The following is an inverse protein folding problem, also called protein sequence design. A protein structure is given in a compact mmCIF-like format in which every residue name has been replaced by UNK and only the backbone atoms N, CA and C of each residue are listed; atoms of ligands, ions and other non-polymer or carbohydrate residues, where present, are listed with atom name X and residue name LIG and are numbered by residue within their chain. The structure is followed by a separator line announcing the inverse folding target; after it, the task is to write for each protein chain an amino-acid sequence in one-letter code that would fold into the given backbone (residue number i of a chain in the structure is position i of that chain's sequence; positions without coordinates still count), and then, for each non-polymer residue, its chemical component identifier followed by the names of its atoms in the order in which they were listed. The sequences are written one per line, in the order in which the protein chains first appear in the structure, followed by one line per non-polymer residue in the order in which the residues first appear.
data_IF_957934509747
#
_entry.id   IF_957934509747
#
_cell.length_a   1.000
_cell.length_b   1.000
_cell.length_c   1.000
_cell.angle_alpha   90.00
_cell.angle_beta   90.00
_cell.angle_gamma   90.00
#
_symmetry.space_group_name_H-M   'P 1'
#
loop_
_entity.id
_entity.type
_entity.pdbx_description
1 polymer ?
#
# COMPACT_ATOMS: atom_id res chain seq x y z
N UNK A 1 0.85 -1.65 -3.58
CA UNK A 1 2.04 -1.80 -2.90
C UNK A 1 2.48 -3.68 -3.13
N UNK A 2 2.20 -4.09 -3.49
CA UNK A 2 2.87 -5.57 -3.53
C UNK A 2 3.41 -5.71 -4.98
N UNK A 3 3.99 -4.70 -5.63
CA UNK A 3 5.12 -4.43 -6.75
C UNK A 3 6.23 -3.65 -6.27
N UNK A 4 6.66 -3.47 -5.21
CA UNK A 4 7.97 -3.12 -4.95
C UNK A 4 8.78 -4.09 -4.65
N UNK A 5 9.72 -3.19 -4.78
CA UNK A 5 11.39 -4.38 -5.33
C UNK A 5 11.31 -4.76 -4.02
N UNK A 6 10.62 -4.36 -2.61
CA UNK A 6 11.40 -5.19 -1.62
C UNK A 6 10.02 -5.77 -1.12
N UNK A 7 9.17 -6.22 -2.02
CA UNK A 7 7.99 -6.74 -1.80
C UNK A 7 7.85 -8.14 -0.56
N UNK A 8 8.95 -9.07 -1.00
CA UNK A 8 8.93 -10.24 -0.77
C UNK A 8 9.19 -10.11 0.70
N UNK A 9 9.87 -8.93 1.25
CA UNK A 9 10.08 -9.09 2.32
C UNK A 9 9.02 -9.35 3.34
N UNK A 10 7.50 -8.90 2.90
CA UNK A 10 6.57 -8.54 3.77
C UNK A 10 5.22 -9.56 3.24
N UNK A 11 5.13 -9.67 1.78
CA UNK A 11 4.03 -10.62 1.43
C UNK A 11 4.69 -11.75 0.32
N UNK A 12 4.06 -12.82 0.82
CA UNK A 12 4.07 -14.20 -0.49
C UNK A 12 2.93 -13.78 -1.23
N UNK A 13 3.60 -14.18 -2.78
CA UNK A 13 2.66 -14.55 -3.90
C UNK A 13 2.48 -15.59 -4.39
N UNK A 14 1.40 -15.93 -4.20
CA UNK A 14 0.85 -17.45 -5.10
C UNK A 14 0.31 -17.39 -5.92
N UNK A 15 1.46 -17.73 -7.51
CA UNK A 15 1.46 -17.25 -8.09
C UNK A 15 0.07 -18.36 -8.69
N UNK A 16 0.11 -19.99 -8.25
CA UNK A 16 -0.91 -20.86 -8.48
C UNK A 16 -2.22 -20.41 -8.37
N UNK A 17 -2.93 -19.45 -7.45
CA UNK A 17 -3.49 -18.66 -7.12
C UNK A 17 -4.45 -17.56 -7.69
N UNK A 18 -3.48 -17.12 -8.82
CA UNK A 18 -3.36 -16.37 -9.92
C UNK A 18 -3.88 -16.10 -11.10
N UNK A 19 -5.06 -15.56 -11.28
CA UNK A 19 -5.61 -15.79 -12.80
C UNK A 19 -4.26 -15.14 -13.62
N UNK A 20 -3.81 -16.73 -14.54
CA UNK A 20 -3.31 -16.69 -15.58
C UNK A 20 -2.99 -15.04 -16.32
N UNK A 21 -4.18 -14.49 -16.49
CA UNK A 21 -3.70 -13.47 -17.49
C UNK A 21 -3.65 -12.01 -16.70
N UNK A 22 -3.31 -11.93 -15.12
CA UNK A 22 -3.19 -11.30 -14.66
C UNK A 22 -1.57 -11.09 -13.86
N UNK A 23 -1.05 -12.24 -14.07
CA UNK A 23 0.23 -12.36 -13.82
C UNK A 23 1.43 -11.47 -13.73
N UNK A 24 0.97 -10.80 -14.84
CA UNK A 24 1.89 -8.95 -15.24
C UNK A 24 1.76 -8.45 -14.42
N UNK A 25 0.81 -7.91 -13.66
CA UNK A 25 0.10 -6.52 -12.56
C UNK A 25 0.83 -7.04 -11.27
N UNK A 26 1.34 -8.12 -11.08
CA UNK A 26 1.92 -8.80 -9.61
C UNK A 26 3.24 -8.55 -10.52
N UNK A 27 3.72 -8.21 -11.39
CA UNK A 27 5.55 -8.35 -11.49
C UNK A 27 6.33 -7.46 -10.78
N UNK A 28 7.34 -7.59 -10.20
CA UNK A 28 8.13 -6.95 -8.97
C UNK A 28 8.85 -5.48 -10.16
N UNK A 29 8.40 -4.05 -9.42
CA UNK A 29 9.22 -3.20 -10.32
C UNK A 29 10.43 -3.36 -10.32
N UNK A 30 11.70 -3.54 -10.56
CA UNK A 30 13.18 -3.10 -10.44
C UNK A 30 13.19 -2.02 -9.34
N UNK A 31 14.40 -1.67 -8.42
CA UNK A 31 14.96 -1.16 -7.71
C UNK A 31 15.00 0.46 -7.97
N UNK A 32 15.93 0.85 -9.20
CA UNK A 32 16.20 1.55 -10.58
C UNK A 32 14.58 2.56 -10.50
N UNK A 33 13.38 1.69 -10.15
CA UNK A 33 12.30 2.52 -10.49
C UNK A 33 11.35 2.50 -9.36
N UNK A 34 11.89 1.70 -8.53
CA UNK A 34 10.95 1.56 -6.81
C UNK A 34 11.90 1.96 -5.89
N UNK A 35 11.85 3.26 -6.14
CA UNK A 35 12.75 3.88 -4.50
C UNK A 35 12.59 4.01 -3.17
N UNK A 36 11.08 3.29 -3.05
CA UNK A 36 10.85 2.50 -1.85
C UNK A 36 11.15 3.58 -0.98
N UNK A 37 10.64 5.24 -0.90
CA UNK A 37 11.36 6.22 0.06
C UNK A 37 10.38 5.78 1.61
N UNK A 38 9.49 4.98 1.68
CA UNK A 38 9.15 4.81 3.19
C UNK A 38 8.97 3.46 2.86
N UNK A 39 8.66 2.54 4.09
CA UNK A 39 8.14 1.51 4.40
C UNK A 39 7.21 0.67 3.98
N UNK A 40 7.11 -0.47 3.98
CA UNK A 40 6.15 -0.97 2.96
C UNK A 40 4.64 -1.12 4.06
N UNK A 41 3.66 -0.45 3.54
CA UNK A 41 2.01 -0.09 4.24
C UNK A 41 1.35 -0.89 3.58
N UNK A 42 1.00 -2.05 4.06
CA UNK A 42 -0.40 -3.11 4.22
C UNK A 42 -1.83 -2.13 3.59
N UNK A 43 -1.78 -1.12 4.19
CA UNK A 43 -3.45 -0.41 4.61
C UNK A 43 -3.22 0.42 3.24
N UNK A 44 -2.11 0.97 2.27
CA UNK A 44 -2.25 1.93 1.75
C UNK A 44 -2.96 1.50 0.41
N UNK A 45 -3.71 2.54 0.42
CA UNK A 45 -4.43 2.95 -0.67
C UNK A 45 -4.45 1.79 -2.61
N UNK A 46 -2.76 1.85 -2.36
CA UNK A 46 -2.49 1.60 -3.68
C UNK A 46 -1.95 -0.53 -3.78
N UNK A 47 -2.21 -0.63 -2.42
CA UNK A 47 -2.07 -2.37 -1.97
C UNK A 47 -3.38 -3.34 -2.83
N UNK A 48 -3.38 -4.15 -3.25
CA UNK A 48 -4.68 -4.81 -3.49
C UNK A 48 -4.61 -5.92 -2.47
N UNK A 49 -6.24 -6.07 -2.18
CA UNK A 49 -6.95 -7.26 -1.64
C UNK A 49 -5.95 -8.54 -1.65
N UNK A 50 -5.95 -9.18 -0.31
CA UNK A 50 -5.89 -10.26 -0.56
C UNK A 50 -6.09 -11.15 -1.27
N UNK A 51 -7.11 -11.22 -1.89
CA UNK A 51 -8.38 -12.29 -3.45
C UNK A 51 -7.94 -11.14 -4.42
N UNK A 52 -7.38 -9.97 -4.85
CA UNK A 52 -7.39 -9.62 -6.05
C UNK A 52 -6.39 -10.02 -6.74
N UNK A 53 -7.34 -10.63 -8.13
CA UNK A 53 -6.80 -11.50 -9.06
C UNK A 53 -6.72 -12.76 -9.06
N UNK A 54 -7.51 -13.45 -7.92
CA UNK A 54 -7.76 -14.86 -7.44
C UNK A 54 -8.61 -15.22 -8.95
N UNK A 55 -7.88 -16.88 -9.20
CA UNK A 55 -8.41 -17.55 -10.23
C UNK A 55 -9.89 -18.29 -9.92
N UNK A 56 -10.45 -18.10 -10.77
CA UNK A 56 -12.39 -18.32 -9.83
C UNK A 56 -12.33 -20.10 -9.74
N UNK A 57 -10.76 -20.83 -9.69
CA UNK A 57 -11.19 -22.92 -9.72
C UNK A 57 -9.84 -22.73 -8.16
N UNK A 58 -9.15 -21.27 -7.68
CA UNK A 58 -8.24 -21.78 -7.00
C UNK A 58 -8.81 -21.75 -5.37
N UNK A 59 -8.03 -22.34 -4.66
CA UNK A 59 -8.36 -22.78 -3.02
C UNK A 59 -7.57 -21.81 -1.90
N UNK A 60 -6.90 -21.06 -2.61
CA UNK A 60 -6.08 -20.02 -1.92
C UNK A 60 -5.78 -18.99 -2.35
N UNK A 61 -5.42 -17.72 -1.71
CA UNK A 61 -5.13 -16.30 -2.15
C UNK A 61 -4.18 -15.82 -2.82
N UNK A 62 -4.04 -14.96 -4.27
CA UNK A 62 -3.03 -14.08 -4.61
C UNK A 62 -1.78 -14.07 -3.57
N UNK A 63 -2.18 -13.02 -2.85
CA UNK A 63 -1.58 -12.14 -1.85
C UNK A 63 -1.41 -12.06 0.03
N UNK A 64 -0.83 -13.37 0.25
CA UNK A 64 -0.52 -13.69 1.80
C UNK A 64 0.29 -12.75 1.95
N UNK A 65 0.21 -11.97 3.44
CA UNK A 65 1.01 -11.54 4.07
C UNK A 65 1.83 -12.07 5.17
N UNK A 66 3.19 -11.67 5.57
CA UNK A 66 4.04 -12.75 6.21
C UNK A 66 3.80 -12.61 7.40
N UNK A 67 3.29 -11.48 7.86
CA UNK A 67 2.65 -12.19 9.27
C UNK A 67 1.08 -11.33 8.97
N UNK A 68 0.50 -12.29 9.59
CA UNK A 68 -0.97 -12.73 9.58
C UNK A 68 -1.83 -11.62 9.99
N UNK A 69 -1.24 -10.58 11.08
CA UNK A 69 -2.04 -9.25 11.33
C UNK A 69 -2.17 -8.43 10.52
N UNK A 70 -1.82 -8.41 9.25
CA UNK A 70 -2.29 -7.44 8.36
C UNK A 70 -2.65 -8.24 7.10
N UNK A 71 -3.22 -9.75 7.47
CA UNK A 71 -4.30 -10.18 6.60
C UNK A 71 -5.68 -9.07 6.11
N UNK A 72 -5.81 -8.57 6.95
CA UNK A 72 -7.46 -7.60 6.72
C UNK A 72 -7.01 -6.37 6.17
N UNK A 73 -5.71 -5.94 6.83
CA UNK A 73 -5.29 -4.21 6.28
C UNK A 73 -4.91 -4.10 5.21
N UNK A 74 -5.22 -5.08 4.45
CA UNK A 74 -4.43 -4.88 2.82
C UNK A 74 -5.61 -4.85 2.13
N UNK A 75 -5.58 -4.11 1.01
CA UNK A 75 -7.01 -3.51 -0.07
C UNK A 75 -7.78 -2.08 0.39
N UNK A 76 -7.23 -1.60 1.41
CA UNK A 76 -7.84 -0.55 1.67
C UNK A 76 -8.57 0.80 0.69
N UNK A 77 -9.46 1.04 0.72
CA UNK A 77 -10.00 1.08 -0.48
C UNK A 77 -9.67 3.43 -0.26
N UNK A 78 -9.31 3.12 1.51
CA UNK A 78 -9.19 5.19 1.77
C UNK A 78 -7.78 5.29 1.41
N UNK A 79 -7.39 6.56 0.77
CA UNK A 79 -6.01 7.21 1.35
C UNK A 79 -5.63 7.38 2.80
N UNK A 80 -4.45 6.90 3.09
CA UNK A 80 -4.03 6.85 4.19
C UNK A 80 -3.18 8.46 4.36
N UNK A 81 -2.86 9.00 5.60
CA UNK A 81 -1.71 10.10 5.90
C UNK A 81 -0.14 9.70 5.67
N UNK A 82 -0.39 7.88 5.38
CA UNK A 82 1.37 7.39 4.72
C UNK A 82 1.37 7.62 3.64
N UNK A 83 0.42 7.30 2.66
CA UNK A 83 -0.02 7.43 1.27
C UNK A 83 0.56 8.78 1.09
N UNK A 84 -0.17 9.65 1.73
CA UNK A 84 0.10 11.31 1.55
C UNK A 84 1.66 12.20 1.85
N UNK A 85 2.10 10.86 2.53
CA UNK A 85 3.66 11.28 2.84
C UNK A 85 4.63 10.90 1.67
N UNK A 86 4.38 9.68 1.54
CA UNK A 86 5.10 9.35 -0.32
C UNK A 86 5.22 10.37 -1.15
N UNK A 87 3.92 10.33 -1.32
CA UNK A 87 3.88 11.45 -2.50
C UNK A 87 4.72 12.99 -2.12
N UNK A 88 4.67 13.72 -0.58
CA UNK A 88 5.70 14.48 -0.53
C UNK A 88 6.79 14.19 -0.72
N UNK A 89 7.58 13.11 -0.02
CA UNK A 89 8.76 12.54 -0.29
C UNK A 89 9.14 12.62 -1.52
N UNK A 90 8.58 12.23 -2.58
CA UNK A 90 8.62 11.58 -4.03
C UNK A 90 8.70 12.68 -4.86
N UNK A 91 7.44 14.15 -4.24
CA UNK A 91 7.90 15.34 -5.17
C UNK A 91 8.86 16.23 -4.44
N UNK A 92 9.35 15.62 -3.38
CA UNK A 92 10.02 16.75 -3.03
C UNK A 92 9.61 18.15 -1.68
N UNK A 93 8.28 17.53 -1.39
CA UNK A 93 7.33 18.79 -1.09
C UNK A 93 7.79 19.20 0.19
N UNK A 94 9.23 19.56 0.89
CA UNK A 94 9.43 19.39 2.18
C UNK A 94 9.40 21.31 2.38
N UNK A 95 9.55 22.22 1.19
CA UNK A 95 9.89 23.30 1.59
C UNK A 95 8.53 23.83 1.95
N UNK A 96 8.46 24.90 2.73
CA UNK A 96 6.85 25.81 2.66
C UNK A 96 5.98 25.98 1.81
N UNK A 97 6.71 26.36 0.81
CA UNK A 97 5.68 26.74 -0.16
C UNK A 97 5.69 26.01 -1.84
N UNK A 98 5.94 24.34 -1.70
CA UNK A 98 5.56 23.47 -2.06
C UNK A 98 4.18 22.43 -1.78
N UNK A 99 3.72 22.26 -2.86
CA UNK A 99 2.32 20.86 -2.43
C UNK A 99 0.89 21.35 -1.02
N UNK A 100 1.18 22.32 -1.31
CA UNK A 100 0.25 23.01 -0.22
C UNK A 100 -1.12 21.96 -0.06
N UNK A 101 -2.01 21.53 -1.16
CA UNK A 101 -2.80 20.55 -0.61
C UNK A 101 -2.83 19.49 -0.66
N UNK A 102 -1.64 18.74 -0.34
CA UNK A 102 -1.32 17.01 0.04
C UNK A 102 -0.93 17.54 1.09
N UNK A 103 -0.12 18.96 2.24
CA UNK A 103 -0.03 19.18 3.37
C UNK A 103 -1.08 19.13 4.30
N UNK A 104 -2.40 19.72 3.60
CA UNK A 104 -3.52 20.54 3.93
C UNK A 104 -4.31 18.94 4.72
N UNK A 105 -4.10 18.00 3.35
CA UNK A 105 -5.28 16.94 3.52
C UNK A 105 -4.27 16.33 4.53
N UNK A 106 -3.02 15.72 4.56
CA UNK A 106 -1.95 15.06 5.76
C UNK A 106 -2.44 15.54 7.21
N UNK A 107 -2.77 17.28 7.13
CA UNK A 107 -2.79 17.32 8.65
C UNK A 107 -4.20 17.53 9.22
N UNK A 108 -5.15 17.20 8.01
CA UNK A 108 -6.82 16.82 8.26
C UNK A 108 -6.57 15.21 8.96
N UNK A 109 -6.12 14.75 7.89
CA UNK A 109 -5.59 13.24 8.59
C UNK A 109 -5.53 12.83 10.23
N UNK A 110 -4.58 13.83 9.81
CA UNK A 110 -3.82 13.51 11.47
C UNK A 110 -4.43 14.07 12.79
N UNK A 111 -5.80 15.23 12.60
CA UNK A 111 -6.40 15.85 13.56
C UNK A 111 -7.47 15.19 13.83
N UNK A 112 -8.07 14.44 12.84
CA UNK A 112 -8.73 13.51 13.05
C UNK A 112 -8.69 12.13 13.86
N UNK A 113 -7.63 11.84 13.32
CA UNK A 113 -7.17 10.55 14.54
C UNK A 113 -7.18 10.99 15.69
N UNK A 114 -6.64 12.30 16.40
CA UNK A 114 -6.53 12.61 17.52
C UNK A 114 -8.06 12.68 18.23
N UNK A 115 -8.69 13.65 16.88
CA UNK A 115 -10.40 13.39 17.53
C UNK A 115 -11.12 12.32 18.18
N UNK A 116 -10.76 11.10 17.47
CA UNK A 116 -11.22 9.83 17.57
C UNK A 116 -10.14 9.37 19.39
N UNK A 117 -9.24 9.42 19.63
CA UNK A 117 -8.71 9.24 20.63
C UNK A 117 -9.07 9.74 21.99
N UNK A 118 -9.96 11.13 21.76
CA UNK A 118 -10.53 11.89 23.07
C UNK A 118 -12.06 11.22 22.93
N UNK A 119 -12.64 10.34 22.20
CA UNK A 119 -14.17 10.21 22.39
C UNK A 119 -14.31 8.68 23.45
N UNK A 120 -13.16 7.97 23.39
CA UNK A 120 -12.85 6.68 24.53
C UNK A 120 -12.59 7.33 25.94
#
# INVERSE_FOLDING_TARGET
MERRSDRDNFVDINLGSVNPAMTDGLAIINSTYSTNLLGYNFGSVTHSAYDMSVYGGSTDYPILPKDNAYFYTMGGPIVTSYDLNMLQLFYYCNSEYQCEQIKSSQSQFRQLSKSHDHMH
#
